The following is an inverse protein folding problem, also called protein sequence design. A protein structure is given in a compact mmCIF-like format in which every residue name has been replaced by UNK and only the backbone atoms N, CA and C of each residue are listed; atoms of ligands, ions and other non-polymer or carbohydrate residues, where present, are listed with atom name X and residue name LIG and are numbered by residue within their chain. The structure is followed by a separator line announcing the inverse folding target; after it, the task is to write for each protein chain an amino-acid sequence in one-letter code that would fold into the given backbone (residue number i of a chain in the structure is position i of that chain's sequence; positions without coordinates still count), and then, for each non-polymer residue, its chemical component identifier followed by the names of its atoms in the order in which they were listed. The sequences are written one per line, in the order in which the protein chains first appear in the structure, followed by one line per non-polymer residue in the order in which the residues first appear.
data_IF_125529685833
#
_entry.id   IF_125529685833
#
_cell.length_a   1.000
_cell.length_b   1.000
_cell.length_c   1.000
_cell.angle_alpha   90.00
_cell.angle_beta   90.00
_cell.angle_gamma   90.00
#
_symmetry.space_group_name_H-M   'P 1'
#
loop_
_entity.id
_entity.type
_entity.pdbx_description
1 polymer ?
#
# COMPACT_ATOMS: atom_id res chain seq x y z
N UNK A 1 -9.17 -18.78 -11.37
CA UNK A 1 -10.10 -17.96 -10.26
C UNK A 1 -11.11 -16.74 -11.11
N UNK A 2 -12.08 -16.47 -10.45
CA UNK A 2 -12.84 -15.37 -10.94
C UNK A 2 -12.17 -14.66 -10.52
N UNK A 3 -11.08 -13.03 -10.69
CA UNK A 3 -10.95 -12.20 -10.65
C UNK A 3 -11.64 -11.20 -10.14
N UNK A 4 -12.82 -11.29 -10.96
CA UNK A 4 -14.47 -10.34 -11.29
C UNK A 4 -14.62 -9.81 -9.74
N UNK A 5 -15.03 -10.76 -8.45
CA UNK A 5 -15.91 -10.05 -7.51
C UNK A 5 -14.74 -8.62 -7.25
N UNK A 6 -13.84 -8.69 -6.94
CA UNK A 6 -12.74 -7.60 -6.47
C UNK A 6 -12.82 -6.58 -7.30
N UNK A 7 -12.78 -6.29 -8.61
CA UNK A 7 -12.89 -5.12 -9.71
C UNK A 7 -14.35 -4.86 -9.95
N UNK A 8 -15.57 -6.06 -9.26
CA UNK A 8 -16.93 -5.40 -9.69
C UNK A 8 -16.99 -4.45 -8.22
N UNK A 9 -16.68 -5.41 -7.07
CA UNK A 9 -17.01 -4.15 -5.74
C UNK A 9 -16.26 -3.06 -6.10
N UNK A 10 -15.34 -2.45 -6.81
CA UNK A 10 -14.76 -1.48 -6.88
C UNK A 10 -15.36 -0.39 -7.64
N UNK A 11 -16.26 -1.17 -9.23
CA UNK A 11 -17.03 -0.52 -10.16
C UNK A 11 -18.06 -0.44 -9.43
N UNK A 12 -18.98 -1.25 -8.48
CA UNK A 12 -19.97 -0.88 -7.83
C UNK A 12 -19.63 0.14 -6.50
N UNK A 13 -18.89 0.01 -5.72
CA UNK A 13 -18.41 1.67 -5.40
C UNK A 13 -18.31 3.05 -5.80
N UNK A 14 -17.75 2.58 -7.15
CA UNK A 14 -18.02 4.27 -8.52
C UNK A 14 -19.38 4.27 -8.79
N UNK A 15 -20.29 3.41 -8.94
CA UNK A 15 -21.39 3.89 -9.31
C UNK A 15 -22.36 3.96 -7.91
N UNK A 16 -22.55 3.64 -6.75
CA UNK A 16 -22.70 4.15 -5.78
C UNK A 16 -22.56 5.73 -5.37
N UNK A 17 -21.50 6.07 -5.18
CA UNK A 17 -20.87 7.30 -5.75
C UNK A 17 -21.80 7.85 -6.94
N UNK A 18 -21.37 7.91 -7.78
CA UNK A 18 -22.35 8.28 -9.15
C UNK A 18 -23.65 8.29 -9.12
N UNK A 19 -24.44 7.68 -8.64
CA UNK A 19 -26.09 7.30 -7.89
C UNK A 19 -26.14 8.31 -6.87
N UNK A 20 -25.15 9.37 -6.15
CA UNK A 20 -25.04 10.01 -4.97
C UNK A 20 -26.00 9.09 -4.00
N UNK A 21 -25.80 7.80 -4.32
CA UNK A 21 -26.25 6.79 -2.70
C UNK A 21 -25.09 7.34 -1.73
N UNK A 22 -23.78 7.57 -2.10
CA UNK A 22 -22.93 7.58 -0.93
C UNK A 22 -22.21 8.66 -1.82
N UNK A 23 -21.82 9.33 -0.78
CA UNK A 23 -20.57 10.62 -0.96
C UNK A 23 -19.06 10.04 -0.44
N UNK A 24 -17.44 11.03 -0.92
CA UNK A 24 -16.70 10.90 -0.82
C UNK A 24 -16.33 10.91 0.53
N UNK A 25 -16.96 11.77 1.37
CA UNK A 25 -16.51 10.97 3.29
C UNK A 25 -16.90 9.49 3.92
N UNK A 26 -17.90 9.15 2.93
CA UNK A 26 -18.17 7.92 3.47
C UNK A 26 -17.08 6.85 3.13
N UNK A 27 -16.30 7.20 1.95
CA UNK A 27 -14.87 6.16 1.84
C UNK A 27 -14.21 6.48 2.72
N UNK A 28 -13.94 8.15 3.11
CA UNK A 28 -12.51 8.40 3.91
C UNK A 28 -12.72 7.77 5.45
N UNK A 29 -14.31 7.44 6.03
CA UNK A 29 -14.97 7.34 7.06
C UNK A 29 -14.82 4.95 7.01
N UNK A 30 -15.02 5.15 5.73
CA UNK A 30 -14.67 3.29 5.86
C UNK A 30 -13.29 2.89 5.63
N UNK A 31 -12.37 3.71 4.83
CA UNK A 31 -10.72 3.51 5.01
C UNK A 31 -10.54 3.68 6.52
N UNK A 32 -10.90 4.27 7.21
CA UNK A 32 -10.56 4.79 8.69
C UNK A 32 -10.98 3.24 9.48
N UNK A 33 -12.20 2.64 9.38
CA UNK A 33 -12.24 2.12 10.20
C UNK A 33 -11.58 0.55 9.44
N UNK A 34 -11.52 0.48 7.99
CA UNK A 34 -10.89 -0.87 7.63
C UNK A 34 -9.75 -0.73 8.42
N UNK A 35 -8.51 0.53 8.18
CA UNK A 35 -7.49 0.58 8.67
C UNK A 35 -6.93 0.49 10.22
N UNK A 36 -8.16 0.59 11.16
CA UNK A 36 -7.57 0.51 12.63
C UNK A 36 -8.58 -0.78 13.32
N UNK A 37 -9.42 -1.48 12.63
CA UNK A 37 -10.16 -2.37 12.65
C UNK A 37 -9.85 -3.81 12.04
N UNK A 38 -9.94 -3.64 10.48
CA UNK A 38 -10.23 -4.56 9.63
C UNK A 38 -8.77 -5.61 9.11
N UNK A 39 -7.70 -4.51 8.42
CA UNK A 39 -6.52 -4.62 8.31
C UNK A 39 -5.40 -5.17 9.18
N UNK A 40 -5.56 -4.76 10.47
CA UNK A 40 -5.18 -5.21 11.87
C UNK A 40 -5.32 -6.88 12.25
N UNK A 41 -7.00 -6.90 12.16
CA UNK A 41 -7.61 -8.47 11.93
C UNK A 41 -7.03 -9.60 11.27
N UNK A 42 -6.68 -8.75 9.58
CA UNK A 42 -6.85 -9.42 8.69
C UNK A 42 -5.14 -10.09 8.57
N UNK A 43 -3.93 -8.87 8.82
CA UNK A 43 -2.75 -8.97 9.09
C UNK A 43 -2.75 -10.21 10.25
N UNK A 44 -3.41 -10.16 11.53
CA UNK A 44 -3.22 -10.85 12.62
C UNK A 44 -3.49 -12.60 12.45
N UNK A 45 -5.10 -12.31 11.62
CA UNK A 45 -5.46 -14.01 11.38
C UNK A 45 -4.62 -14.69 9.93
N UNK A 46 -3.86 -13.92 9.26
CA UNK A 46 -2.87 -14.67 8.53
C UNK A 46 -1.26 -15.10 8.94
N UNK A 47 -1.06 -13.95 9.81
CA UNK A 47 0.10 -14.68 10.51
C UNK A 47 0.33 -15.24 11.74
N UNK A 48 -0.77 -15.51 12.26
CA UNK A 48 -1.18 -16.52 13.40
C UNK A 48 -0.47 -18.02 12.96
N UNK A 49 -0.82 -18.22 11.72
CA UNK A 49 -0.55 -19.91 11.16
C UNK A 49 0.79 -19.75 10.12
N UNK A 50 1.43 -18.86 9.70
CA UNK A 50 2.42 -18.85 9.02
C UNK A 50 3.62 -19.64 9.16
N UNK A 51 4.22 -20.35 8.03
CA UNK A 51 5.18 -21.10 8.01
C UNK A 51 6.60 -20.18 8.46
N UNK A 52 6.86 -20.01 9.23
CA UNK A 52 8.67 -18.77 9.46
C UNK A 52 9.42 -19.23 8.65
N UNK A 53 9.64 -18.92 7.49
CA UNK A 53 10.92 -19.24 6.84
C UNK A 53 12.09 -17.51 6.78
N UNK A 54 12.90 -18.40 7.29
CA UNK A 54 14.48 -17.30 6.98
C UNK A 54 14.35 -16.51 5.61
N UNK A 55 13.60 -16.90 4.58
CA UNK A 55 13.75 -16.73 3.26
C UNK A 55 12.61 -15.50 3.25
N UNK A 56 11.80 -15.29 4.23
CA UNK A 56 10.48 -14.23 4.45
C UNK A 56 11.05 -12.71 4.62
N UNK A 57 12.85 -12.66 5.58
CA UNK A 57 13.30 -11.51 5.58
C UNK A 57 14.11 -11.19 4.40
N UNK A 58 13.83 -11.35 3.24
CA UNK A 58 14.13 -11.05 2.27
C UNK A 58 13.01 -10.18 1.31
N UNK A 59 12.10 -10.51 1.86
CA UNK A 59 10.81 -9.46 1.29
C UNK A 59 10.87 -8.09 2.46
N UNK A 60 10.78 -8.01 3.49
CA UNK A 60 11.21 -6.42 4.31
C UNK A 60 12.66 -5.81 3.19
N UNK A 61 13.24 -6.14 2.79
CA UNK A 61 14.47 -6.18 2.21
C UNK A 61 14.35 -5.69 1.10
N UNK A 62 12.96 -6.16 0.14
CA UNK A 62 13.24 -5.96 -1.22
C UNK A 62 12.34 -4.68 -1.35
N UNK A 63 11.05 -4.44 -0.44
CA UNK A 63 10.64 -3.58 -0.04
C UNK A 63 11.00 -2.22 -0.12
N UNK A 64 12.28 -2.09 1.12
CA UNK A 64 13.56 -0.91 1.40
C UNK A 64 14.15 -0.76 -0.11
N UNK A 65 14.54 -1.66 -0.83
CA UNK A 65 15.54 -1.51 -1.91
C UNK A 65 14.90 -0.66 -2.83
N UNK A 66 13.00 -1.36 -3.32
CA UNK A 66 12.64 -0.75 -4.48
C UNK A 66 12.10 0.72 -4.26
N UNK A 67 11.78 0.37 -2.95
CA UNK A 67 11.05 2.12 -2.17
C UNK A 67 12.42 3.03 -2.42
N UNK A 68 13.56 3.23 -1.96
CA UNK A 68 14.51 3.72 -2.14
C UNK A 68 15.00 4.40 -3.23
N UNK A 69 15.10 2.93 -4.09
CA UNK A 69 15.14 2.95 -5.67
C UNK A 69 14.15 3.91 -6.38
N UNK A 70 13.27 3.94 -6.04
CA UNK A 70 12.39 4.96 -6.63
C UNK A 70 12.32 6.53 -6.26
N UNK A 71 12.45 6.83 -4.34
CA UNK A 71 12.64 7.81 -4.28
C UNK A 71 13.91 8.28 -4.80
N UNK A 72 14.54 7.55 -4.79
CA UNK A 72 16.15 8.46 -5.68
C UNK A 72 15.91 8.80 -7.31
N UNK A 73 14.70 7.57 -8.02
CA UNK A 73 14.79 8.14 -9.29
C UNK A 73 13.52 9.31 -9.76
N UNK A 74 12.42 9.16 -8.85
CA UNK A 74 12.07 10.60 -8.39
C UNK A 74 12.63 11.98 -7.94
N UNK A 75 13.55 11.66 -7.38
CA UNK A 75 14.40 12.51 -6.73
C UNK A 75 15.13 13.24 -7.99
N UNK A 76 16.25 12.28 -9.44
CA UNK A 76 16.83 12.65 -9.65
C UNK A 76 16.17 13.15 -11.35
N UNK A 77 14.60 12.89 -11.32
CA UNK A 77 14.12 13.59 -12.31
C UNK A 77 13.18 14.39 -12.39
N UNK A 78 13.71 15.38 -11.04
CA UNK A 78 12.77 15.98 -10.34
C UNK A 78 12.46 17.71 -11.16
N UNK A 79 14.00 18.32 -11.27
CA UNK A 79 14.36 19.11 -11.45
C UNK A 79 13.76 19.72 -13.17
N UNK A 80 14.10 18.74 -14.21
CA UNK A 80 13.27 19.25 -15.36
C UNK A 80 11.74 19.44 -15.69
N UNK A 81 11.28 18.95 -14.79
CA UNK A 81 9.64 18.67 -13.91
C UNK A 81 9.22 20.95 -13.70
N UNK A 82 10.71 21.20 -13.34
CA UNK A 82 9.86 22.37 -12.85
C UNK A 82 8.84 22.71 -12.05
N UNK A 83 8.84 21.79 -11.01
CA UNK A 83 7.46 21.79 -9.88
C UNK A 83 7.75 22.76 -9.23
N UNK A 84 6.59 23.15 -8.55
CA UNK A 84 6.28 24.08 -7.46
C UNK A 84 6.34 23.42 -6.15
N UNK A 85 7.53 24.01 -5.26
CA UNK A 85 7.59 23.08 -3.85
C UNK A 85 6.84 22.49 -3.64
N UNK A 86 5.70 22.87 -3.69
CA UNK A 86 4.65 21.41 -2.58
C UNK A 86 3.89 20.65 -3.61
N UNK A 87 3.98 21.01 -5.07
CA UNK A 87 3.90 19.84 -6.09
C UNK A 87 5.43 19.02 -5.85
N UNK A 88 6.23 19.57 -5.90
CA UNK A 88 7.37 18.35 -5.97
C UNK A 88 7.57 17.43 -4.39
N UNK A 89 6.68 18.13 -3.43
CA UNK A 89 6.75 17.40 -2.25
C UNK A 89 6.07 16.37 -2.66
N UNK A 90 4.33 16.47 -3.07
CA UNK A 90 3.84 15.75 -3.04
C UNK A 90 4.31 14.45 -4.46
N UNK A 91 4.81 15.13 -5.32
CA UNK A 91 5.74 14.12 -6.36
C UNK A 91 6.37 13.06 -5.72
N UNK A 92 7.36 13.31 -4.94
CA UNK A 92 8.61 12.61 -4.25
C UNK A 92 7.75 11.51 -3.41
N UNK A 93 6.60 12.12 -2.37
CA UNK A 93 5.71 10.60 -1.37
C UNK A 93 5.41 10.05 -2.31
N UNK A 94 4.26 10.69 -3.34
CA UNK A 94 3.86 9.39 -4.25
C UNK A 94 4.37 8.55 -5.02
N UNK A 95 6.07 8.79 -5.73
CA UNK A 95 6.75 8.51 -6.28
C UNK A 95 7.63 7.21 -5.23
N UNK A 96 7.70 6.99 -3.59
CA UNK A 96 8.28 6.20 -2.88
C UNK A 96 7.45 5.29 -2.22
N UNK A 97 6.03 5.94 -1.65
CA UNK A 97 5.38 5.44 -0.48
C UNK A 97 4.12 4.54 -1.32
N UNK A 98 3.84 3.12 -1.20
CA UNK A 98 3.52 2.34 -1.86
C UNK A 98 2.09 1.77 -1.76
N UNK A 99 0.93 1.49 -1.80
CA UNK A 99 -0.33 1.06 -0.97
C UNK A 99 -0.68 -0.22 -1.40
N UNK A 100 -0.16 -0.53 -0.54
CA UNK A 100 -0.25 -2.73 -0.08
C UNK A 100 -1.50 -3.12 0.81
N UNK A 101 -1.78 -1.97 1.88
CA UNK A 101 -2.51 -2.67 2.68
C UNK A 101 -3.98 -2.05 1.90
N UNK A 102 -4.20 -1.06 1.56
CA UNK A 102 -5.46 -0.69 0.92
C UNK A 102 -5.98 -1.00 -0.73
N UNK A 103 -4.69 -1.89 -1.37
CA UNK A 103 -4.91 -2.01 -2.56
C UNK A 103 -4.44 -3.25 -2.84
N UNK A 104 -3.18 -3.54 -2.28
CA UNK A 104 -2.57 -4.84 -2.80
C UNK A 104 -2.79 -6.32 -2.03
N UNK A 105 -3.14 -6.04 -0.80
CA UNK A 105 -3.43 -7.21 0.05
C UNK A 105 -4.88 -7.67 -0.12
N UNK A 106 -6.32 -7.02 -0.55
CA UNK A 106 -7.17 -7.49 -1.74
C UNK A 106 -6.87 -8.90 -2.73
N UNK A 107 -5.52 -7.69 -3.73
CA UNK A 107 -5.27 -9.10 -4.58
C UNK A 107 -4.55 -10.26 -4.38
N UNK A 108 -3.45 -10.08 -2.97
CA UNK A 108 -2.62 -10.93 -2.91
C UNK A 108 -3.60 -12.11 -1.90
N UNK A 109 -4.84 -11.45 -1.49
CA UNK A 109 -5.52 -12.60 -0.71
C UNK A 109 -6.79 -13.70 -1.68
N UNK A 110 -6.97 -12.83 -2.63
CA UNK A 110 -8.08 -13.18 -4.17
C UNK A 110 -6.81 -14.38 -4.62
N UNK A 111 -5.67 -14.25 -4.91
CA UNK A 111 -5.12 -14.62 -6.04
C UNK A 111 -4.18 -15.89 -5.42
N UNK A 112 -3.78 -15.47 -3.78
CA UNK A 112 -2.71 -16.72 -3.22
C UNK A 112 -3.04 -16.94 -1.55
N UNK A 113 -4.15 -16.62 -1.20
CA UNK A 113 -5.15 -17.05 -0.28
C UNK A 113 -4.21 -15.82 0.61
N UNK A 114 -4.39 -16.50 2.18
CA UNK A 114 -3.56 -15.48 3.53
C UNK A 114 -2.20 -16.24 3.61
N UNK A 115 -1.62 -17.17 2.52
CA UNK A 115 -0.04 -17.54 2.12
C UNK A 115 0.37 -16.08 1.83
N UNK A 116 -0.14 -16.10 0.88
CA UNK A 116 0.40 -14.67 0.07
C UNK A 116 -0.18 -13.59 0.36
N UNK A 117 -1.50 -13.68 1.02
CA UNK A 117 -1.14 -12.07 1.93
C UNK A 117 0.10 -11.72 3.17
N UNK A 118 0.28 -13.11 3.97
CA UNK A 118 1.55 -13.13 4.71
C UNK A 118 2.71 -12.99 3.87
N UNK A 119 3.22 -13.18 2.67
CA UNK A 119 4.36 -12.80 2.36
C UNK A 119 4.29 -11.24 1.71
N UNK A 120 2.95 -10.20 1.31
CA UNK A 120 2.89 -8.92 0.79
C UNK A 120 2.94 -8.19 2.34
N UNK A 121 2.57 -8.41 3.47
CA UNK A 121 2.86 -8.31 4.25
C UNK A 121 4.12 -7.96 5.22
N UNK A 122 4.99 -8.91 4.94
CA UNK A 122 6.73 -9.15 5.32
C UNK A 122 7.14 -7.93 4.37
N UNK A 123 6.74 -8.26 2.89
CA UNK A 123 6.81 -6.94 1.81
C UNK A 123 6.97 -5.57 2.31
N UNK A 124 5.63 -5.42 3.05
CA UNK A 124 4.76 -3.89 2.99
C UNK A 124 5.59 -3.45 4.22
N UNK A 125 6.06 -4.63 5.83
CA UNK A 125 6.94 -3.90 6.63
C UNK A 125 8.32 -2.89 6.17
N UNK A 126 8.98 -3.22 5.31
CA UNK A 126 9.93 -2.23 4.41
C UNK A 126 9.99 -1.10 3.87
N UNK A 127 7.94 -1.15 3.36
CA UNK A 127 7.75 0.05 2.89
C UNK A 127 7.23 0.92 3.86
N UNK A 128 6.83 0.67 4.86
CA UNK A 128 6.10 0.93 5.86
C UNK A 128 7.13 1.60 6.45
N UNK A 129 8.32 0.91 6.43
CA UNK A 129 9.31 1.73 7.52
C UNK A 129 9.66 2.61 6.63
N UNK A 130 10.08 2.83 4.99
CA UNK A 130 10.74 3.94 4.49
C UNK A 130 9.44 5.08 4.46
N UNK A 131 8.17 4.32 4.28
CA UNK A 131 7.09 5.59 3.85
C UNK A 131 6.86 6.64 5.45
N UNK A 132 7.11 5.60 6.54
CA UNK A 132 6.84 6.64 7.83
C UNK A 132 8.11 7.34 8.27
N UNK A 133 9.10 6.83 7.37
CA UNK A 133 10.19 7.67 8.05
C UNK A 133 10.81 8.94 6.92
N UNK A 134 11.28 8.00 5.68
CA UNK A 134 11.83 9.10 4.41
C UNK A 134 10.55 9.80 4.27
N UNK A 135 9.22 9.12 3.43
CA UNK A 135 8.23 9.56 3.05
C UNK A 135 7.74 11.11 4.09
N UNK A 136 7.78 10.96 5.37
CA UNK A 136 7.32 11.92 6.11
C UNK A 136 8.73 12.85 5.88
N UNK A 137 9.52 12.46 6.23
CA UNK A 137 10.57 13.30 6.55
C UNK A 137 10.73 14.47 5.05
N UNK A 138 10.60 13.71 3.73
CA UNK A 138 9.69 14.63 2.76
C UNK A 138 8.87 15.40 3.41
N UNK A 139 7.71 14.86 3.23
CA UNK A 139 6.58 15.54 3.37
C UNK A 139 7.05 16.82 4.19
N UNK A 140 7.74 16.73 5.52
CA UNK A 140 8.16 18.10 6.18
C UNK A 140 8.58 19.07 5.97
N UNK A 141 9.75 18.37 4.98
CA UNK A 141 10.92 19.37 4.41
C UNK A 141 10.31 20.26 3.31
N UNK A 142 9.44 19.32 2.38
CA UNK A 142 8.62 20.17 1.51
C UNK A 142 7.25 21.39 1.55
N UNK A 143 6.81 20.64 3.45
CA UNK A 143 5.92 22.09 3.83
C UNK A 143 6.04 22.43 4.05
N UNK A 144 5.64 23.21 5.17
CA UNK A 144 5.87 24.27 6.10
C UNK A 144 5.54 24.46 7.03
N UNK A 145 6.21 23.12 7.98
CA UNK A 145 6.74 22.69 9.80
C UNK A 145 8.00 22.46 9.40
N UNK A 146 8.26 22.55 10.75
CA UNK A 146 9.93 21.97 10.91
C UNK A 146 9.39 20.43 11.51
N UNK A 147 10.47 19.66 10.80
CA UNK A 147 10.94 18.29 11.56
C UNK A 147 10.91 17.97 12.60
N UNK A 148 10.43 17.28 13.34
CA UNK A 148 10.62 16.70 14.88
C UNK A 148 10.48 15.30 14.48
N UNK A 149 11.88 14.99 15.10
CA UNK A 149 12.08 13.54 15.25
C UNK A 149 10.73 12.46 15.92
N UNK A 150 10.39 13.77 17.01
CA UNK A 150 9.45 12.74 17.93
C UNK A 150 7.92 12.30 17.51
N UNK A 151 7.41 13.50 16.16
CA UNK A 151 6.40 13.11 15.23
C UNK A 151 6.81 11.98 14.61
N UNK A 152 7.69 11.79 13.83
CA UNK A 152 8.20 10.06 13.27
C UNK A 152 7.55 8.86 14.13
N UNK A 153 8.09 8.90 15.13
CA UNK A 153 7.99 8.07 16.30
C UNK A 153 6.81 7.65 16.55
N UNK A 154 6.22 8.84 16.86
CA UNK A 154 5.31 8.97 17.41
C UNK A 154 3.75 8.48 16.21
N UNK A 155 4.35 8.51 14.87
CA UNK A 155 3.27 8.55 13.90
C UNK A 155 3.21 6.48 13.60
N UNK A 156 4.45 6.43 13.63
CA UNK A 156 5.40 5.02 13.79
C UNK A 156 4.39 4.06 14.63
N UNK A 157 4.77 4.64 15.75
CA UNK A 157 3.73 3.85 17.18
C UNK A 157 2.40 3.94 17.23
N UNK A 158 2.18 5.05 16.58
CA UNK A 158 0.06 4.60 16.46
C UNK A 158 0.21 3.83 15.11
N UNK A 159 1.07 3.25 14.25
CA UNK A 159 0.03 2.58 13.36
C UNK A 159 -0.32 1.10 13.49
N UNK A 160 -2.03 0.74 13.56
CA UNK A 160 -2.25 -0.40 13.69
C UNK A 160 -2.14 -1.23 13.62
N UNK A 161 -1.79 -1.85 12.40
CA UNK A 161 -0.77 -2.71 11.15
C UNK A 161 0.32 -3.59 11.77
N UNK A 162 1.21 -2.43 12.70
CA UNK A 162 2.70 -2.54 13.01
C UNK A 162 2.74 -3.70 14.13
N UNK A 163 1.66 -3.36 14.99
CA UNK A 163 1.52 -3.97 16.37
C UNK A 163 0.92 -5.30 16.06
N UNK A 164 -0.71 -5.33 15.35
CA UNK A 164 -1.14 -6.37 14.57
C UNK A 164 -0.18 -7.28 13.95
N UNK A 165 0.76 -7.25 13.36
CA UNK A 165 1.91 -8.50 12.66
C UNK A 165 2.54 -8.31 13.92
N UNK A 166 2.97 -7.55 14.54
CA UNK A 166 3.79 -7.59 15.72
C UNK A 166 3.39 -8.71 16.68
N UNK A 167 2.29 -8.88 17.32
CA UNK A 167 1.56 -9.72 18.19
C UNK A 167 1.49 -11.17 17.08
N UNK A 168 1.12 -10.96 15.69
CA UNK A 168 0.63 -12.23 15.26
C UNK A 168 1.85 -12.85 15.13
N UNK A 169 2.63 -12.58 15.04
CA UNK A 169 4.39 -13.50 15.26
C UNK A 169 4.94 -13.55 15.95
N UNK A 170 4.39 -12.77 17.38
CA UNK A 170 4.33 -13.15 18.84
C UNK A 170 3.88 -14.53 19.06
N UNK A 171 2.56 -14.44 18.63
CA UNK A 171 1.97 -15.90 18.73
C UNK A 171 2.02 -16.79 18.46
N UNK A 172 2.61 -16.39 16.71
CA UNK A 172 2.88 -18.01 16.33
C UNK A 172 4.09 -18.53 16.93
N UNK A 173 5.20 -17.30 16.83
CA UNK A 173 6.38 -17.84 17.28
C UNK A 173 6.16 -18.99 19.11
N UNK A 174 5.26 -18.18 19.65
CA UNK A 174 5.65 -19.21 20.94
C UNK A 174 4.37 -20.41 20.55
N UNK A 175 3.56 -20.44 19.53
CA UNK A 175 2.56 -21.98 19.55
C UNK A 175 1.30 -21.43 20.35
N UNK A 176 0.97 -20.23 20.48
CA UNK A 176 0.17 -19.92 21.06
C UNK A 176 -1.48 -19.85 20.80
N UNK A 177 -1.55 -20.45 19.56
CA UNK A 177 -2.67 -20.88 18.75
C UNK A 177 -3.44 -21.32 19.59
N UNK A 178 -3.53 -22.59 19.97
CA UNK A 178 -4.40 -23.61 20.78
C UNK A 178 -5.06 -22.83 22.32
N UNK A 179 -4.64 -21.54 22.73
CA UNK A 179 -4.48 -20.45 24.10
C UNK A 179 -5.69 -19.49 22.89
N UNK A 180 -5.50 -18.83 22.52
CA UNK A 180 -6.55 -18.17 21.61
C UNK A 180 -7.91 -18.56 20.79
N UNK A 181 -8.09 -19.78 20.83
CA UNK A 181 -9.03 -20.38 20.06
C UNK A 181 -10.39 -19.58 20.21
N UNK A 182 -11.09 -18.46 21.02
CA UNK A 182 -11.95 -17.92 21.07
C UNK A 182 -12.55 -16.68 20.38
N UNK A 183 -10.75 -16.20 20.28
CA UNK A 183 -10.38 -14.99 19.35
C UNK A 183 -10.92 -15.26 17.99
N UNK A 184 -10.31 -16.56 17.43
CA UNK A 184 -9.89 -16.78 15.56
C UNK A 184 -11.53 -16.65 15.33
N UNK A 185 -12.40 -17.19 15.59
CA UNK A 185 -13.09 -17.13 14.72
C UNK A 185 -14.23 -15.60 14.42
N UNK A 186 -13.44 -14.53 15.61
CA UNK A 186 -13.66 -13.20 15.42
C UNK A 186 -12.58 -12.71 14.53
N UNK A 187 -11.93 -12.81 14.64
CA UNK A 187 -10.78 -12.02 13.60
C UNK A 187 -10.76 -12.86 11.91
N UNK A 188 -11.51 -14.40 11.72
CA UNK A 188 -11.58 -14.92 10.66
C UNK A 188 -13.39 -13.76 10.11
N UNK A 189 -14.36 -13.33 11.07
CA UNK A 189 -15.11 -12.73 10.51
C UNK A 189 -14.90 -11.30 9.83
N UNK A 190 -13.83 -10.58 10.75
CA UNK A 190 -13.29 -9.42 10.30
C UNK A 190 -12.25 -9.43 9.24
N UNK A 191 -11.80 -10.71 8.98
CA UNK A 191 -10.91 -11.16 7.86
C UNK A 191 -11.66 -10.89 6.52
N UNK A 192 -12.20 -11.34 6.42
CA UNK A 192 -13.59 -12.16 5.49
C UNK A 192 -14.16 -10.66 4.94
N UNK A 193 -14.52 -9.89 5.44
CA UNK A 193 -15.19 -7.93 5.45
C UNK A 193 -13.64 -6.84 4.82
N UNK A 194 -12.74 -8.04 4.93
CA UNK A 194 -11.66 -6.60 4.97
C UNK A 194 -11.45 -6.29 3.20
N UNK A 195 -11.99 -7.14 2.41
CA UNK A 195 -11.65 -7.71 1.01
C UNK A 195 -12.36 -6.60 0.35
N UNK A 196 -14.14 -6.73 0.54
CA UNK A 196 -15.23 -6.29 0.04
C UNK A 196 -15.59 -4.79 0.86
N UNK A 197 -14.68 -4.39 2.04
CA UNK A 197 -15.13 -3.06 2.61
C UNK A 197 -13.70 -2.26 1.66
N UNK A 198 -12.55 -2.73 1.33
CA UNK A 198 -11.36 -1.65 0.76
C UNK A 198 -11.63 -1.78 -0.41
N UNK A 199 -12.11 -2.43 -1.24
CA UNK A 199 -12.65 -2.74 -2.53
C UNK A 199 -13.52 -1.73 -3.21
N UNK A 200 -14.51 -1.52 -2.18
CA UNK A 200 -15.90 -0.68 -2.27
C UNK A 200 -15.63 0.41 -2.00
N UNK A 201 -14.62 1.06 -0.65
CA UNK A 201 -14.12 2.32 -0.42
C UNK A 201 -13.30 2.87 -1.68
N UNK A 202 -12.25 1.99 -1.86
CA UNK A 202 -11.56 2.26 -3.45
C UNK A 202 -12.31 3.09 -4.46
N UNK A 203 -13.77 2.42 -4.72
CA UNK A 203 -14.37 2.46 -6.04
C UNK A 203 -14.86 4.28 -5.77
N UNK A 204 -15.65 4.52 -4.49
CA UNK A 204 -16.20 5.28 -4.04
C UNK A 204 -15.06 6.36 -3.71
N UNK A 205 -13.85 5.99 -3.29
CA UNK A 205 -12.60 7.28 -3.65
C UNK A 205 -12.48 7.76 -5.17
N UNK A 206 -12.76 6.46 -5.89
CA UNK A 206 -11.96 7.70 -7.57
C UNK A 206 -12.47 8.50 -8.29
N UNK A 207 -11.75 9.73 -7.95
CA UNK A 207 -11.88 10.94 -9.50
C UNK A 207 -11.00 11.20 -9.78
N UNK A 208 -10.85 10.73 -11.05
CA UNK A 208 -9.38 10.66 -11.85
C UNK A 208 -9.65 11.93 -12.65
N UNK A 209 -8.51 12.83 -12.42
CA UNK A 209 -8.45 14.00 -13.10
C UNK A 209 -6.70 14.28 -13.47
N UNK A 210 -6.71 14.26 -15.38
CA UNK A 210 -5.38 14.90 -15.10
C UNK A 210 -5.24 16.06 -14.99
N UNK A 211 -3.89 16.58 -14.32
CA UNK A 211 -3.58 17.85 -13.01
C UNK A 211 -1.74 18.11 -13.47
N UNK A 212 -0.93 19.02 -14.18
CA UNK A 212 0.68 18.25 -14.09
C UNK A 212 0.68 17.38 -14.39
N UNK A 213 -0.14 17.16 -15.99
CA UNK A 213 0.15 15.98 -16.69
C UNK A 213 2.63 15.39 -16.82
N UNK A 214 2.97 16.14 -16.78
CA UNK A 214 4.23 15.37 -16.87
C UNK A 214 4.93 15.35 -15.64
N UNK A 215 4.52 15.28 -14.51
CA UNK A 215 4.68 15.26 -13.09
C UNK A 215 4.19 14.18 -12.84
N UNK A 216 2.56 13.91 -13.09
CA UNK A 216 1.85 12.31 -12.86
C UNK A 216 2.55 11.09 -13.81
N UNK A 217 2.83 11.96 -15.29
CA UNK A 217 3.70 10.73 -16.00
C UNK A 217 5.11 10.21 -15.50
N UNK A 218 5.71 10.98 -14.94
CA UNK A 218 6.79 10.94 -14.07
C UNK A 218 6.62 9.50 -12.69
N UNK A 219 5.29 10.09 -11.62
CA UNK A 219 4.88 9.39 -10.71
C UNK A 219 4.34 7.63 -11.59
N UNK A 220 3.93 7.79 -12.39
CA UNK A 220 3.15 6.52 -13.17
C UNK A 220 4.20 5.79 -13.51
N UNK A 221 4.98 6.73 -14.44
CA UNK A 221 6.18 5.75 -15.30
C UNK A 221 7.08 4.98 -14.05
N UNK A 222 7.69 5.75 -13.03
CA UNK A 222 8.15 5.41 -11.59
C UNK A 222 7.91 3.83 -10.79
N UNK A 223 6.39 3.90 -10.99
CA UNK A 223 5.14 3.00 -10.02
C UNK A 223 5.30 1.84 -11.01
N UNK A 224 4.74 2.12 -12.35
CA UNK A 224 4.71 0.83 -12.64
C UNK A 224 5.87 0.00 -13.66
N UNK A 225 6.48 0.84 -14.39
CA UNK A 225 7.45 0.41 -15.39
C UNK A 225 8.88 0.12 -14.02
N UNK A 226 9.40 1.52 -13.41
CA UNK A 226 10.91 1.48 -12.91
C UNK A 226 10.57 0.65 -11.97
N UNK A 227 9.74 0.86 -11.07
CA UNK A 227 9.54 -0.29 -9.83
C UNK A 227 9.79 -1.21 -10.25
N UNK A 228 8.68 -1.78 -11.46
CA UNK A 228 8.89 -3.39 -11.78
C UNK A 228 10.35 -3.92 -12.09
N UNK A 229 10.99 -2.92 -13.16
CA UNK A 229 12.50 -3.13 -13.77
C UNK A 229 13.43 -3.31 -11.91
N UNK A 230 12.83 -2.31 -11.05
CA UNK A 230 13.99 -2.43 -10.01
C UNK A 230 13.73 -3.94 -9.16
N UNK A 231 12.06 -4.52 -9.12
CA UNK A 231 11.91 -5.97 -8.29
C UNK A 231 12.47 -7.05 -9.24
N UNK A 232 12.16 -7.19 -10.95
CA UNK A 232 12.85 -7.72 -11.65
C UNK A 232 14.43 -8.21 -11.27
N UNK A 233 15.58 -6.97 -11.43
CA UNK A 233 16.54 -6.97 -10.68
C UNK A 233 17.13 -7.43 -9.32
N UNK A 234 16.03 -7.43 -8.30
CA UNK A 234 16.25 -7.92 -7.11
C UNK A 234 15.95 -9.38 -6.33
N UNK A 235 14.95 -9.93 -7.61
CA UNK A 235 14.30 -10.89 -8.17
C UNK A 235 15.79 -11.92 -8.41
N UNK A 236 16.25 -11.20 -9.68
CA UNK A 236 17.62 -12.18 -10.12
C UNK A 236 19.10 -11.77 -9.29
N UNK A 237 18.98 -11.36 -8.21
CA UNK A 237 20.38 -10.43 -7.70
C UNK A 237 20.27 -12.05 -6.12
N UNK A 238 18.82 -12.06 -5.95
CA UNK A 238 18.95 -13.04 -4.49
C UNK A 238 17.71 -14.52 -4.69
N UNK A 239 17.85 -14.99 -6.28
CA UNK A 239 17.87 -15.95 -6.38
C UNK A 239 16.28 -16.42 -5.61
N UNK A 240 14.86 -15.83 -5.30
CA UNK A 240 13.89 -15.89 -4.80
C UNK A 240 12.96 -17.10 -5.16
N UNK A 241 12.35 -17.49 -4.20
CA UNK A 241 11.20 -18.66 -4.36
C UNK A 241 10.22 -18.12 -5.58
N UNK A 242 9.17 -19.20 -6.09
CA UNK A 242 8.38 -18.90 -7.23
C UNK A 242 7.19 -17.26 -6.22
N UNK A 243 6.87 -17.78 -4.80
CA UNK A 243 6.00 -17.43 -4.23
C UNK A 243 6.68 -15.79 -3.61
N UNK A 244 8.01 -15.87 -3.10
CA UNK A 244 8.79 -14.50 -3.29
C UNK A 244 8.95 -14.00 -4.35
N UNK A 245 9.32 -14.43 -5.63
CA UNK A 245 9.34 -13.38 -7.10
C UNK A 245 7.75 -13.41 -7.07
N UNK A 246 6.83 -14.05 -7.43
CA UNK A 246 5.81 -12.98 -7.31
C UNK A 246 5.44 -12.00 -6.38
N UNK A 247 5.68 -12.32 -4.92
CA UNK A 247 5.25 -11.09 -4.19
C UNK A 247 5.95 -9.95 -4.50
N UNK A 248 7.62 -9.89 -4.73
CA UNK A 248 8.33 -8.57 -4.74
C UNK A 248 7.75 -7.97 -5.95
N UNK A 249 7.86 -8.61 -7.20
CA UNK A 249 7.59 -8.57 -8.49
C UNK A 249 5.91 -7.19 -8.59
N UNK A 250 4.61 -8.08 -8.26
CA UNK A 250 3.30 -7.53 -7.93
C UNK A 250 3.27 -6.86 -6.77
N UNK A 251 3.84 -6.41 -5.55
CA UNK A 251 3.72 -5.48 -4.38
C UNK A 251 4.75 -4.61 -5.01
N UNK A 252 6.02 -4.28 -5.62
CA UNK A 252 6.47 -3.53 -5.93
C UNK A 252 5.55 -2.28 -6.55
N UNK A 253 4.57 -3.44 -7.95
CA UNK A 253 3.91 -2.39 -8.88
C UNK A 253 2.79 -1.64 -8.07
N UNK A 254 2.59 -1.47 -6.59
CA UNK A 254 1.29 -0.44 -6.45
C UNK A 254 1.41 0.67 -6.40
N UNK A 255 0.24 1.13 -6.39
CA UNK A 255 -0.33 2.64 -6.69
C UNK A 255 0.23 3.46 -5.20
N UNK A 256 0.48 4.62 -5.67
CA UNK A 256 0.92 5.74 -4.40
C UNK A 256 0.36 5.39 -3.47
N UNK A 257 0.38 5.26 -1.95
CA UNK A 257 -0.61 4.89 -0.54
C UNK A 257 -1.19 6.11 -0.55
N UNK A 258 -2.71 5.58 0.22
CA UNK A 258 -3.29 6.55 0.53
C UNK A 258 -2.72 7.37 1.35
N UNK A 259 -1.78 6.96 2.62
CA UNK A 259 -0.93 7.72 3.31
C UNK A 259 -0.25 8.99 2.69
N UNK A 260 0.17 9.10 1.96
CA UNK A 260 0.35 10.27 0.96
C UNK A 260 -0.04 11.56 0.93
N UNK A 261 -1.95 11.13 0.70
CA UNK A 261 -2.64 12.22 0.84
C UNK A 261 -2.76 12.60 2.49
N UNK A 262 -2.94 11.76 3.27
CA UNK A 262 -2.60 12.39 4.60
C UNK A 262 -1.66 13.24 4.89
N UNK A 263 -0.23 12.85 4.58
CA UNK A 263 0.87 13.84 4.49
C UNK A 263 0.90 14.90 4.04
N UNK A 264 0.29 15.05 2.44
CA UNK A 264 -0.08 16.09 2.03
C UNK A 264 -1.28 17.08 2.46
N UNK A 265 -2.15 16.76 3.51
CA UNK A 265 -3.12 17.70 4.06
C UNK A 265 -2.15 18.09 5.04
N UNK A 266 -1.86 17.29 6.25
CA UNK A 266 -1.25 17.64 7.57
C UNK A 266 0.32 18.71 7.27
N UNK A 267 1.24 18.25 5.64
CA UNK A 267 2.07 19.19 5.66
C UNK A 267 1.30 20.09 4.43
N UNK A 268 0.79 20.51 4.14
CA UNK A 268 0.11 21.36 3.15
C UNK A 268 0.69 21.72 1.78
N UNK A 269 0.83 20.12 1.61
CA UNK A 269 1.65 20.00 -0.14
C UNK A 269 0.45 20.21 -1.13
N UNK A 270 0.53 19.86 -2.08
CA UNK A 270 -0.57 19.75 -3.18
C UNK A 270 -1.54 18.58 -3.04
N UNK A 271 -2.29 18.86 -2.12
CA UNK A 271 -3.45 18.09 -1.79
C UNK A 271 -4.34 17.87 -3.27
N UNK A 272 -4.77 18.56 -4.37
CA UNK A 272 -5.43 18.28 -5.07
C UNK A 272 -4.57 17.59 -6.13
N UNK A 273 -3.30 17.89 -6.70
CA UNK A 273 -2.17 17.13 -7.37
C UNK A 273 -2.40 15.41 -6.61
N UNK A 274 -1.90 15.45 -5.31
CA UNK A 274 -1.64 14.20 -4.86
C UNK A 274 -2.98 12.83 -5.32
N UNK A 275 -4.31 13.56 -4.73
CA UNK A 275 -5.85 13.04 -4.80
C UNK A 275 -6.01 12.49 -6.15
N UNK A 276 -5.48 13.29 -7.02
CA UNK A 276 -5.86 12.98 -8.48
C UNK A 276 -5.08 11.92 -9.23
N UNK A 277 -3.78 12.09 -8.76
CA UNK A 277 -2.79 10.85 -9.31
C UNK A 277 -2.98 9.79 -8.56
N UNK A 278 -3.52 9.63 -6.96
CA UNK A 278 -3.72 8.26 -6.57
C UNK A 278 -5.53 7.65 -7.27
N UNK A 279 -5.87 8.55 -7.64
CA UNK A 279 -7.15 7.99 -8.35
C UNK A 279 -6.70 7.44 -9.33
N UNK A 280 -5.68 8.32 -10.47
CA UNK A 280 -5.31 7.24 -11.77
C UNK A 280 -4.48 6.24 -12.11
N UNK A 281 -3.78 6.07 -10.54
CA UNK A 281 -2.88 5.02 -10.15
C UNK A 281 -3.75 4.18 -10.13
N UNK A 282 -4.44 4.26 -8.80
CA UNK A 282 -5.34 3.38 -8.47
C UNK A 282 -6.15 2.47 -9.80
N UNK A 283 -6.56 3.09 -10.86
CA UNK A 283 -7.26 2.98 -11.64
C UNK A 283 -6.75 2.05 -12.68
N UNK A 284 -5.07 2.45 -13.03
CA UNK A 284 -3.90 2.06 -13.86
C UNK A 284 -3.90 0.58 -12.54
N UNK A 285 -3.37 0.17 -12.05
CA UNK A 285 -3.17 -0.58 -10.78
C UNK A 285 -4.55 -1.87 -10.74
N UNK A 286 -5.73 -1.09 -10.88
CA UNK A 286 -6.84 -2.17 -11.37
C UNK A 286 -6.68 -3.18 -12.87
N UNK A 287 -6.27 -2.81 -13.54
CA UNK A 287 -5.91 -3.34 -14.60
C UNK A 287 -4.50 -3.87 -14.88
N UNK A 288 -3.56 -3.19 -14.30
CA UNK A 288 -1.98 -3.76 -14.16
C UNK A 288 -2.09 -4.79 -13.27
N UNK A 289 -2.75 -4.40 -12.35
CA UNK A 289 -2.28 -5.69 -10.87
C UNK A 289 -3.00 -7.28 -11.50
N UNK A 290 -4.06 -7.52 -12.10
CA UNK A 290 -4.67 -9.05 -12.41
C UNK A 290 -3.85 -9.18 -13.70
N UNK A 291 -3.16 -8.54 -14.59
CA UNK A 291 -2.73 -8.63 -15.89
C UNK A 291 -1.08 -9.46 -15.08
N UNK A 292 -1.09 -9.06 -13.96
CA UNK A 292 0.70 -9.67 -13.79
C UNK A 292 0.45 -10.86 -13.40
N UNK A 293 -0.87 -10.57 -12.20
CA UNK A 293 -0.62 -12.41 -11.66
C UNK A 293 -1.40 -13.39 -13.17
N UNK A 294 -1.69 -13.25 -13.86
CA UNK A 294 -1.88 -13.95 -14.74
C UNK A 294 -1.09 -14.37 -15.88
N UNK A 295 0.35 -13.32 -15.95
CA UNK A 295 1.42 -13.71 -16.55
C UNK A 295 2.31 -14.18 -15.51
N UNK A 296 2.42 -14.28 -14.44
CA UNK A 296 3.57 -14.87 -13.50
C UNK A 296 2.94 -16.11 -13.11
#
# INVERSE_FOLDING_TARGET
MSNLPVILLVILGYLLKRLNIVRREFADSMIRLVFYVFLPATLFYSLIQLELKTGLLLLPLAGIFVASSCYAAAYLIRNPLRMEKKTEGSFLITSGMMNQGLFMYPFFLTYLGTNGLSYVAFYDIGQAFLGLTLGYYIAIRYGNRPAKAENVLRNMLGFPSLWAFSFALLVNYLGFYSSIGTIIPLMEVLHNCTTPLIMLSLGIFLEPRIRKPDAMLGVIFIRFVFAMGIAILFSLLFNLNELERITVLVASTAPPAMLTLVYAVEEKLDVDFTSKLLSICICIGLIYTPLLFALL
#
